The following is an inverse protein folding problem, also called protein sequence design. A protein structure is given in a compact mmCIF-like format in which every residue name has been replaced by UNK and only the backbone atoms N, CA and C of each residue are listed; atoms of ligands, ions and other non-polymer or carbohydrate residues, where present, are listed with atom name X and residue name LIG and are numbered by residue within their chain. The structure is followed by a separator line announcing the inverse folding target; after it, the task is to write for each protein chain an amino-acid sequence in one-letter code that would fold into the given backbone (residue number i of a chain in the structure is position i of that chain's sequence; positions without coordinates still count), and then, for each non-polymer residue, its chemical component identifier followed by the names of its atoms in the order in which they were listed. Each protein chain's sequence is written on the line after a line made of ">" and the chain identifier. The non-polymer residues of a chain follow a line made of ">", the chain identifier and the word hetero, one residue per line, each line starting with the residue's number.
data_IF_053220828255
#
_entry.id   IF_053220828255
#
_cell.length_a   1.000
_cell.length_b   1.000
_cell.length_c   1.000
_cell.angle_alpha   90.00
_cell.angle_beta   90.00
_cell.angle_gamma   90.00
#
_symmetry.space_group_name_H-M   'P 1'
#
loop_
_entity.id
_entity.type
_entity.pdbx_description
1 polymer ?
#
# COMPACT_ATOMS: atom_id res chain seq x y z
N UNK A 1 4.63 31.43 48.40
CA UNK A 1 4.60 31.10 47.31
C UNK A 1 5.28 29.76 47.00
N UNK A 2 4.38 28.69 46.99
CA UNK A 2 3.23 28.40 46.01
C UNK A 2 3.73 28.90 44.49
N UNK A 3 4.28 27.52 44.10
CA UNK A 3 4.28 27.47 42.30
C UNK A 3 4.15 25.92 41.72
N UNK A 4 2.34 25.54 41.77
CA UNK A 4 1.70 24.13 41.61
C UNK A 4 2.36 24.04 39.71
N UNK A 5 3.03 23.14 39.12
CA UNK A 5 3.51 23.07 38.48
C UNK A 5 2.20 22.17 38.04
N UNK A 6 1.59 22.56 37.22
CA UNK A 6 0.27 21.66 36.19
C UNK A 6 0.77 20.59 35.65
N UNK A 7 0.44 19.68 36.42
CA UNK A 7 0.03 17.84 35.64
C UNK A 7 -1.26 18.15 34.76
N UNK A 8 -0.88 18.70 33.80
CA UNK A 8 -2.05 17.73 32.58
C UNK A 8 -1.45 17.24 32.00
N UNK A 9 -1.54 15.71 32.23
CA UNK A 9 -2.18 14.85 31.44
C UNK A 9 -3.18 14.57 31.29
N UNK A 10 -3.74 14.91 29.84
CA UNK A 10 -5.51 14.37 29.82
C UNK A 10 -4.81 13.32 29.90
N UNK A 11 -6.35 12.75 30.75
CA UNK A 11 -6.61 11.13 31.42
C UNK A 11 -6.80 10.54 29.58
N UNK A 12 -6.38 9.52 29.88
CA UNK A 12 -6.23 8.82 28.52
C UNK A 12 -7.74 8.22 28.84
N UNK A 13 -8.67 9.08 27.94
CA UNK A 13 -10.19 7.84 27.65
C UNK A 13 -9.79 6.76 27.26
N UNK A 14 -9.94 5.82 28.03
CA UNK A 14 -9.93 4.31 27.66
C UNK A 14 -10.83 4.02 26.35
N UNK A 15 -9.53 3.33 25.08
CA UNK A 15 -9.99 3.28 23.91
C UNK A 15 -11.26 2.28 24.39
N UNK A 16 -12.43 2.33 23.27
CA UNK A 16 -13.73 1.58 23.51
C UNK A 16 -13.54 1.08 21.97
N UNK A 17 -14.49 0.19 21.89
CA UNK A 17 -15.09 -0.52 20.36
C UNK A 17 -16.10 0.56 19.87
N UNK A 18 -15.44 0.87 18.37
CA UNK A 18 -15.83 2.48 17.57
C UNK A 18 -17.57 1.82 17.19
N UNK A 19 -19.12 2.84 17.53
CA UNK A 19 -19.88 2.48 16.59
C UNK A 19 -19.95 3.65 15.74
N UNK A 20 -20.16 4.20 14.47
CA UNK A 20 -19.71 2.53 13.90
C UNK A 20 -18.72 2.40 13.75
N UNK A 21 -18.12 0.62 13.61
CA UNK A 21 -16.88 0.20 13.27
C UNK A 21 -17.02 0.60 11.71
N UNK A 22 -14.96 -0.12 11.44
CA UNK A 22 -14.93 0.32 9.67
C UNK A 22 -15.65 -1.16 8.96
N UNK A 23 -15.83 -2.30 9.95
CA UNK A 23 -16.93 -3.68 9.22
C UNK A 23 -18.38 -2.91 8.77
N UNK A 24 -19.00 -2.19 9.56
CA UNK A 24 -20.59 -1.71 8.88
C UNK A 24 -20.53 -0.56 8.58
N UNK A 25 -19.05 0.11 8.24
CA UNK A 25 -18.93 1.33 7.29
C UNK A 25 -18.70 1.31 6.11
N UNK A 26 -18.09 0.03 6.35
CA UNK A 26 -17.77 -0.61 4.31
C UNK A 26 -18.84 -1.51 4.30
N UNK A 27 -19.78 -2.25 4.86
CA UNK A 27 -20.71 -2.78 4.36
C UNK A 27 -21.82 -1.84 4.13
N UNK A 28 -21.98 -0.69 4.74
CA UNK A 28 -22.62 0.46 4.23
C UNK A 28 -22.12 0.91 2.49
N UNK A 29 -20.40 1.15 2.83
CA UNK A 29 -20.72 1.34 1.19
C UNK A 29 -20.96 0.56 0.32
N UNK A 30 -20.44 -0.35 0.46
CA UNK A 30 -20.63 -2.00 -0.49
C UNK A 30 -22.22 -1.78 -1.15
N UNK A 31 -23.37 -1.39 0.27
CA UNK A 31 -24.42 -1.63 -0.17
C UNK A 31 -25.08 -0.01 -1.17
N UNK A 32 -24.59 0.61 -0.83
CA UNK A 32 -24.98 1.78 -1.50
C UNK A 32 -24.62 1.68 -2.80
N UNK A 33 -23.36 1.31 -3.34
CA UNK A 33 -22.79 1.00 -4.47
C UNK A 33 -23.54 0.06 -5.33
N UNK A 34 -23.94 -1.17 -4.47
CA UNK A 34 -24.84 -2.47 -4.86
C UNK A 34 -25.77 -2.28 -5.75
N UNK A 35 -26.82 -0.66 -5.16
CA UNK A 35 -27.57 -0.44 -5.80
C UNK A 35 -27.89 0.41 -7.02
N UNK A 36 -26.35 0.81 -7.15
CA UNK A 36 -26.45 1.73 -8.63
C UNK A 36 -25.37 0.88 -9.83
N UNK A 37 -24.60 0.14 -9.33
CA UNK A 37 -23.31 -1.17 -9.99
C UNK A 37 -23.68 -2.01 -10.76
N UNK A 38 -23.53 -2.11 -11.97
CA UNK A 38 -23.74 -3.62 -12.54
C UNK A 38 -23.17 -4.26 -12.14
N UNK A 39 -23.76 -5.92 -11.55
CA UNK A 39 -23.03 -6.75 -10.97
C UNK A 39 -21.98 -7.37 -11.14
N UNK A 40 -20.85 -7.52 -12.43
CA UNK A 40 -19.86 -7.22 -12.60
C UNK A 40 -18.91 -6.58 -12.05
N UNK A 41 -19.10 -5.36 -12.05
CA UNK A 41 -18.51 -4.55 -11.62
C UNK A 41 -18.75 -3.99 -10.35
N UNK A 42 -19.45 -4.42 -9.75
CA UNK A 42 -19.74 -4.44 -8.24
C UNK A 42 -18.67 -5.55 -7.59
N UNK A 43 -19.27 -6.56 -8.21
CA UNK A 43 -18.18 -8.06 -7.42
C UNK A 43 -16.74 -7.05 -7.49
N UNK A 44 -16.07 -6.45 -8.67
CA UNK A 44 -14.88 -5.84 -8.57
C UNK A 44 -14.46 -5.49 -7.13
N UNK A 45 -15.48 -4.56 -7.10
CA UNK A 45 -15.97 -3.75 -5.79
C UNK A 45 -15.85 -4.07 -4.36
N UNK A 46 -16.40 -5.34 -4.33
CA UNK A 46 -16.71 -6.06 -3.30
C UNK A 46 -15.17 -6.50 -2.81
N UNK A 47 -14.38 -7.56 -4.06
CA UNK A 47 -13.33 -7.75 -4.05
C UNK A 47 -11.84 -6.95 -3.32
N UNK A 48 -12.27 -5.65 -3.81
CA UNK A 48 -11.23 -4.71 -3.37
C UNK A 48 -11.29 -4.20 -1.86
N UNK A 49 -12.83 -3.83 -1.56
CA UNK A 49 -13.33 -3.67 -0.31
C UNK A 49 -13.10 -4.73 0.28
N UNK A 50 -12.76 -6.25 0.57
CA UNK A 50 -12.26 -7.53 0.85
C UNK A 50 -10.71 -7.26 0.93
N UNK A 51 -10.22 -7.09 0.05
CA UNK A 51 -8.39 -7.17 0.55
C UNK A 51 -8.22 -5.82 1.01
N UNK A 52 -8.95 -4.86 1.11
CA UNK A 52 -8.90 -3.44 1.64
C UNK A 52 -8.69 -4.17 3.32
N UNK A 53 -9.89 -4.64 3.88
CA UNK A 53 -10.23 -5.05 4.93
C UNK A 53 -9.00 -6.09 5.74
N UNK A 54 -8.59 -7.10 4.68
CA UNK A 54 -7.42 -8.19 5.29
C UNK A 54 -6.31 -7.12 5.16
N UNK A 55 -5.94 -5.72 4.40
CA UNK A 55 -5.05 -5.19 4.62
C UNK A 55 -5.01 -4.12 6.41
N UNK A 56 -6.42 -3.72 6.61
CA UNK A 56 -6.34 -2.87 7.73
C UNK A 56 -6.30 -3.88 8.91
N UNK A 57 -6.82 -5.08 8.62
CA UNK A 57 -6.64 -6.27 9.77
C UNK A 57 -5.12 -6.63 10.39
N UNK A 58 -4.14 -6.88 8.96
CA UNK A 58 -2.78 -7.19 8.78
C UNK A 58 -1.68 -6.25 9.30
N UNK A 59 -2.45 -4.90 9.71
CA UNK A 59 -1.47 -3.77 9.40
C UNK A 59 -1.87 -2.25 9.51
N UNK A 60 -2.94 -2.41 10.13
CA UNK A 60 -3.46 -1.26 10.40
C UNK A 60 -2.97 -0.61 12.34
N UNK A 61 -2.63 -1.56 12.72
CA UNK A 61 -2.25 -1.84 14.24
C UNK A 61 -0.89 -1.45 14.17
N UNK A 62 -0.24 -1.36 13.37
CA UNK A 62 1.45 -0.33 13.61
C UNK A 62 0.98 0.94 13.36
N UNK A 63 0.04 1.59 13.31
CA UNK A 63 -0.12 2.98 13.35
C UNK A 63 -0.49 3.27 14.80
N UNK A 64 -1.66 2.65 15.49
CA UNK A 64 -2.14 2.75 16.74
C UNK A 64 -1.75 3.30 17.65
N UNK A 65 -2.43 4.30 18.24
CA UNK A 65 -1.32 4.85 19.35
C UNK A 65 -1.17 3.39 21.04
N UNK A 66 -1.09 4.11 21.76
CA UNK A 66 -0.95 3.15 23.15
C UNK A 66 -1.98 2.82 23.28
N UNK A 67 -3.07 3.51 24.09
CA UNK A 67 -4.11 2.98 24.34
C UNK A 67 -5.43 2.11 23.67
N UNK A 68 -5.17 2.76 22.18
CA UNK A 68 -5.79 2.07 20.72
C UNK A 68 -4.96 0.54 20.89
N UNK A 69 -3.53 0.35 20.98
CA UNK A 69 -2.96 -1.04 20.60
C UNK A 69 -3.30 -1.85 21.76
N UNK A 70 -3.35 -1.30 23.55
CA UNK A 70 -3.73 -2.20 24.94
C UNK A 70 -5.32 -2.66 24.60
N UNK A 71 -6.16 -1.49 23.69
CA UNK A 71 -7.47 -2.41 23.36
C UNK A 71 -7.16 -3.30 22.44
N UNK A 72 -6.82 -3.20 21.34
CA UNK A 72 -6.22 -4.18 20.64
C UNK A 72 -5.91 -5.27 20.63
N UNK A 73 -4.99 -5.40 21.15
CA UNK A 73 -4.25 -6.51 21.70
C UNK A 73 -4.82 -7.55 22.53
N UNK A 74 -5.79 -6.90 23.26
CA UNK A 74 -6.64 -7.19 24.98
C UNK A 74 -7.74 -7.80 23.67
N UNK A 75 -8.64 -7.68 22.72
CA UNK A 75 -9.58 -7.68 21.80
C UNK A 75 -9.31 -9.29 21.01
N UNK A 76 -8.19 -8.93 20.20
CA UNK A 76 -7.38 -9.62 19.14
C UNK A 76 -6.69 -10.96 19.67
N UNK A 77 -6.33 -11.11 21.30
CA UNK A 77 -5.98 -12.32 21.52
C UNK A 77 -6.90 -12.87 22.59
N UNK A 78 -7.89 -11.98 22.65
CA UNK A 78 -9.14 -13.11 23.28
C UNK A 78 -10.15 -14.38 22.82
N UNK A 79 -10.10 -15.43 23.49
CA UNK A 79 -10.29 -16.34 22.93
C UNK A 79 -12.75 -15.98 22.64
N UNK A 80 -12.75 -17.03 21.86
CA UNK A 80 -13.72 -17.50 21.74
C UNK A 80 -14.78 -16.27 20.64
N UNK A 81 -15.74 -15.68 21.38
CA UNK A 81 -16.97 -14.96 20.71
C UNK A 81 -16.58 -13.68 21.39
N UNK A 82 -15.28 -13.47 21.82
CA UNK A 82 -14.60 -12.27 22.41
C UNK A 82 -13.45 -11.66 21.56
N UNK A 83 -12.91 -12.57 20.73
CA UNK A 83 -11.98 -11.85 19.44
C UNK A 83 -12.39 -11.14 18.41
N UNK A 84 -11.81 -10.55 18.17
CA UNK A 84 -12.15 -9.15 17.23
C UNK A 84 -11.00 -8.67 16.48
N UNK A 85 -11.12 -8.75 15.36
CA UNK A 85 -10.16 -8.19 14.42
C UNK A 85 -10.56 -6.70 14.16
N UNK A 86 -9.48 -6.47 13.51
CA UNK A 86 -8.90 -4.85 13.79
C UNK A 86 -10.42 -3.98 12.94
N UNK A 87 -11.02 -4.32 12.08
CA UNK A 87 -11.74 -3.34 11.26
C UNK A 87 -13.14 -3.78 12.36
N UNK A 88 -13.36 -4.49 13.41
CA UNK A 88 -14.33 -5.11 14.47
C UNK A 88 -14.39 -3.85 15.70
N UNK A 89 -13.18 -3.55 15.54
CA UNK A 89 -12.65 -2.92 17.26
C UNK A 89 -12.44 -1.23 16.68
N UNK A 90 -12.20 -0.75 15.43
CA UNK A 90 -11.89 0.63 15.30
C UNK A 90 -12.94 0.93 14.35
N UNK A 91 -12.73 2.76 14.41
CA UNK A 91 -14.24 3.92 13.59
C UNK A 91 -13.04 3.64 11.80
N UNK A 92 -14.31 4.34 11.26
CA UNK A 92 -13.99 4.78 10.00
C UNK A 92 -12.34 6.21 9.90
N UNK A 93 -12.50 6.98 10.99
CA UNK A 93 -11.33 7.38 11.31
C UNK A 93 -9.69 6.59 10.86
N UNK A 94 -9.37 5.27 10.95
CA UNK A 94 -8.74 4.64 10.53
C UNK A 94 -8.50 4.34 8.78
N UNK A 95 -9.69 4.42 8.51
CA UNK A 95 -9.66 3.98 7.02
C UNK A 95 -8.71 4.66 6.00
N UNK A 96 -9.19 5.99 5.77
CA UNK A 96 -8.29 7.08 5.31
C UNK A 96 -6.57 7.04 5.57
N UNK A 97 -6.22 6.85 6.76
CA UNK A 97 -4.85 6.87 6.86
C UNK A 97 -4.18 5.64 6.14
N UNK A 98 -4.99 4.66 5.72
CA UNK A 98 -4.50 3.24 5.77
C UNK A 98 -4.15 2.61 4.08
N UNK A 99 -4.63 3.93 3.58
CA UNK A 99 -4.94 3.78 1.90
C UNK A 99 -3.48 3.57 1.68
N UNK A 100 -2.93 4.86 1.90
CA UNK A 100 -1.42 4.28 1.26
C UNK A 100 -0.45 3.39 2.09
N UNK A 101 -0.56 2.38 3.19
CA UNK A 101 -0.30 1.34 2.76
C UNK A 101 -1.16 0.04 2.23
N UNK A 102 -2.07 0.26 1.89
CA UNK A 102 -3.05 -0.64 0.97
C UNK A 102 -2.47 -0.29 -0.02
N UNK A 103 -2.07 0.48 -0.70
CA UNK A 103 -2.13 0.85 -2.19
C UNK A 103 -0.21 0.47 -2.38
N UNK A 104 0.06 0.85 -2.10
CA UNK A 104 1.88 1.02 -2.25
C UNK A 104 2.63 -0.15 -1.74
N UNK A 105 2.10 -0.61 -0.66
CA UNK A 105 2.78 -2.23 -0.07
C UNK A 105 1.89 -3.11 -0.27
N UNK A 106 0.48 -3.06 0.26
CA UNK A 106 0.19 -4.62 0.43
C UNK A 106 -0.63 -5.25 -0.96
N UNK A 107 -1.51 -4.18 -1.94
CA UNK A 107 -1.31 -4.89 -3.09
C UNK A 107 -0.31 -5.24 -4.02
N UNK A 108 1.20 -4.53 -3.68
CA UNK A 108 2.15 -5.05 -4.62
C UNK A 108 2.61 -6.17 -4.00
N UNK A 109 2.46 -6.57 -2.60
CA UNK A 109 3.40 -7.15 -1.78
C UNK A 109 3.06 -8.39 -1.86
N UNK A 110 1.49 -8.55 -1.17
CA UNK A 110 0.77 -9.67 -0.61
C UNK A 110 -0.35 -10.31 -1.80
N UNK A 111 -0.89 -9.78 -2.80
CA UNK A 111 -2.01 -9.77 -3.56
C UNK A 111 -1.00 -10.18 -5.03
N UNK A 112 -1.52 -11.50 -5.18
CA UNK A 112 -1.77 -12.06 -6.76
C UNK A 112 -2.85 -11.17 -7.45
N UNK A 113 -2.28 -10.27 -8.18
CA UNK A 113 -3.74 -9.09 -8.68
C UNK A 113 -3.72 -9.13 -10.44
N UNK A 114 -4.16 -9.44 -10.80
CA UNK A 114 -4.44 -8.92 -12.44
C UNK A 114 -4.55 -7.58 -12.47
N UNK A 115 -4.28 -6.76 -13.91
CA UNK A 115 -4.41 -5.34 -14.02
C UNK A 115 -5.55 -4.89 -13.74
N UNK A 116 -6.73 -5.26 -13.56
CA UNK A 116 -8.12 -5.05 -13.85
C UNK A 116 -8.51 -4.47 -12.32
N UNK A 117 -7.50 -6.08 -11.66
CA UNK A 117 -8.40 -5.61 -10.05
C UNK A 117 -7.39 -4.23 -9.42
N UNK A 118 -5.89 -4.38 -9.84
CA UNK A 118 -5.24 -2.98 -9.54
C UNK A 118 -5.46 -1.70 -9.70
N UNK A 119 -6.12 -2.13 -11.00
CA UNK A 119 -7.16 -0.38 -11.49
C UNK A 119 -7.88 -0.07 -10.92
N UNK A 120 -8.98 -1.10 -10.15
CA UNK A 120 -9.97 -1.45 -9.89
C UNK A 120 -9.54 -0.75 -7.79
N UNK A 121 -8.85 -1.37 -7.32
CA UNK A 121 -8.25 -0.57 -6.44
C UNK A 121 -7.80 0.75 -5.83
N UNK A 122 -7.05 1.32 -6.75
CA UNK A 122 -7.33 2.76 -6.47
C UNK A 122 -8.47 3.57 -7.08
N UNK A 123 -9.15 3.13 -8.11
CA UNK A 123 -10.96 4.04 -8.58
C UNK A 123 -11.76 3.29 -7.38
N UNK A 124 -11.82 2.32 -6.33
CA UNK A 124 -12.65 2.03 -4.97
C UNK A 124 -12.08 2.72 -4.17
N UNK A 125 -10.77 2.86 -3.78
CA UNK A 125 -10.21 3.75 -2.76
C UNK A 125 -10.58 5.39 -2.87
N UNK A 126 -10.29 5.48 -3.59
CA UNK A 126 -10.85 7.06 -4.47
C UNK A 126 -12.30 7.31 -4.03
N UNK A 127 -13.07 6.48 -4.86
CA UNK A 127 -14.75 6.42 -4.66
C UNK A 127 -15.14 6.34 -2.97
N UNK A 128 -14.64 5.29 -1.93
CA UNK A 128 -14.52 5.55 -0.44
C UNK A 128 -14.24 6.44 0.19
N UNK A 129 -13.43 6.80 -0.40
CA UNK A 129 -12.63 8.61 0.11
C UNK A 129 -13.92 9.30 0.25
N UNK A 130 -14.16 9.87 -1.19
CA UNK A 130 -15.71 10.43 -1.08
C UNK A 130 -17.36 10.14 -0.75
N UNK A 131 -16.91 9.03 -0.54
CA UNK A 131 -17.92 8.05 0.20
C UNK A 131 -18.23 8.51 1.87
N UNK A 132 -17.15 8.25 2.32
CA UNK A 132 -16.82 8.96 3.50
C UNK A 132 -16.88 10.17 3.97
N UNK A 133 -16.78 11.03 3.30
CA UNK A 133 -16.62 12.74 3.34
C UNK A 133 -18.11 13.08 3.24
N UNK A 134 -18.96 12.32 2.30
CA UNK A 134 -20.29 12.71 1.86
C UNK A 134 -21.21 12.11 2.95
N UNK A 135 -21.07 11.16 4.10
CA UNK A 135 -21.21 10.48 5.14
C UNK A 135 -20.68 11.23 6.30
N UNK A 136 -19.64 12.03 6.29
CA UNK A 136 -19.47 12.82 7.56
C UNK A 136 -18.20 12.40 8.27
N UNK A 137 -17.60 10.91 7.75
CA UNK A 137 -17.13 10.41 8.29
C UNK A 137 -15.86 10.60 7.61
N UNK A 138 -15.11 11.61 6.69
CA UNK A 138 -13.88 12.54 6.91
C UNK A 138 -13.87 13.87 6.50
N UNK A 139 -13.05 14.49 6.57
CA UNK A 139 -12.81 15.87 6.03
C UNK A 139 -12.71 15.96 4.49
N UNK A 140 -13.08 16.59 3.94
CA UNK A 140 -13.20 17.24 2.21
C UNK A 140 -11.16 17.11 1.69
N UNK A 141 -10.37 17.31 3.09
CA UNK A 141 -9.28 17.47 3.04
C UNK A 141 -8.40 16.14 2.72
N UNK A 142 -8.99 15.12 3.73
CA UNK A 142 -8.64 13.36 3.97
C UNK A 142 -8.89 13.36 2.59
N UNK A 143 -10.58 13.13 2.55
CA UNK A 143 -10.97 12.85 0.91
C UNK A 143 -10.17 12.95 0.19
N UNK A 144 -9.82 14.42 -0.09
CA UNK A 144 -9.07 14.61 -1.49
C UNK A 144 -7.72 14.39 -1.80
N UNK A 145 -6.84 14.12 -0.33
CA UNK A 145 -5.27 13.57 -0.58
C UNK A 145 -5.56 11.68 -1.13
N UNK A 146 -6.32 11.26 -0.78
CA UNK A 146 -7.36 10.29 -0.62
C UNK A 146 -7.45 9.65 -2.40
N UNK A 147 -8.13 10.83 -3.07
CA UNK A 147 -8.91 11.06 -4.37
C UNK A 147 -7.55 10.54 -5.05
N UNK A 148 -6.62 11.49 -4.60
CA UNK A 148 -5.44 11.72 -5.55
C UNK A 148 -4.41 10.22 -5.21
N UNK A 149 -4.05 9.93 -4.27
CA UNK A 149 -3.38 8.60 -4.55
C UNK A 149 -4.28 7.80 -4.93
N UNK A 150 -5.74 7.60 -5.06
CA UNK A 150 -6.65 6.47 -5.72
C UNK A 150 -6.26 6.62 -7.34
N UNK A 151 -6.30 8.01 -7.69
CA UNK A 151 -6.31 8.16 -8.83
C UNK A 151 -5.00 7.59 -9.57
N UNK A 152 -3.36 8.14 -8.77
CA UNK A 152 -2.40 8.05 -9.32
C UNK A 152 -2.30 6.28 -9.04
N UNK A 153 -2.62 5.78 -8.29
CA UNK A 153 -2.30 4.21 -8.23
C UNK A 153 -3.40 3.49 -9.36
N UNK A 154 -4.83 3.64 -9.67
CA UNK A 154 -5.41 2.98 -10.61
C UNK A 154 -4.60 3.38 -12.29
N UNK A 155 -3.22 4.64 -11.98
CA UNK A 155 -3.05 4.48 -13.36
C UNK A 155 -1.32 3.54 -13.05
N UNK A 156 -0.98 3.50 -11.90
CA UNK A 156 0.36 3.35 -11.66
C UNK A 156 0.66 1.71 -11.27
N UNK A 157 -0.35 1.35 -10.12
CA UNK A 157 -0.41 0.12 -9.80
C UNK A 157 -0.50 -1.04 -11.66
N UNK A 158 -1.21 -0.84 -12.37
CA UNK A 158 -1.13 -2.04 -13.19
C UNK A 158 0.50 -1.69 -14.48
N UNK A 159 0.48 -0.41 -14.38
CA UNK A 159 1.86 -0.17 -15.33
C UNK A 159 3.18 -0.82 -14.12
N UNK A 160 3.24 -0.68 -12.61
CA UNK A 160 4.21 -1.09 -11.92
C UNK A 160 4.66 -2.63 -12.14
N UNK A 161 2.92 -3.59 -12.29
CA UNK A 161 2.95 -5.00 -12.26
C UNK A 161 3.60 -4.99 -13.88
N UNK A 162 3.05 -4.88 -14.81
CA UNK A 162 3.54 -5.06 -16.16
C UNK A 162 4.98 -4.82 -16.47
N UNK A 163 5.72 -3.97 -15.42
CA UNK A 163 7.26 -3.97 -15.56
C UNK A 163 7.98 -4.67 -14.70
N UNK A 164 7.43 -5.11 -13.89
CA UNK A 164 7.57 -6.33 -12.96
C UNK A 164 7.75 -7.67 -13.77
N UNK A 165 6.94 -7.79 -15.03
CA UNK A 165 6.73 -9.14 -15.04
C UNK A 165 7.47 -9.23 -16.25
N UNK A 166 8.32 -7.60 -17.29
CA UNK A 166 8.78 -7.44 -18.35
C UNK A 166 10.46 -7.99 -17.58
N UNK A 167 10.47 -7.00 -16.31
CA UNK A 167 12.13 -7.48 -15.76
C UNK A 167 12.28 -8.68 -15.14
N UNK A 168 11.27 -9.58 -14.64
CA UNK A 168 11.35 -11.05 -14.20
C UNK A 168 11.37 -11.63 -15.78
N UNK A 169 10.85 -12.02 -16.76
CA UNK A 169 11.32 -12.23 -18.09
C UNK A 169 12.81 -11.92 -18.34
N UNK A 170 12.80 -10.76 -18.52
CA UNK A 170 14.64 -10.42 -18.79
C UNK A 170 15.70 -10.90 -17.96
N UNK A 171 15.33 -11.16 -17.28
CA UNK A 171 16.28 -11.81 -15.94
C UNK A 171 16.41 -13.06 -15.61
N UNK A 172 15.29 -13.22 -15.41
CA UNK A 172 14.94 -14.93 -15.01
C UNK A 172 15.80 -16.51 -16.13
N UNK A 173 16.49 -16.13 -16.92
CA UNK A 173 17.14 -16.66 -18.01
C UNK A 173 18.50 -16.54 -18.24
N UNK A 174 19.12 -15.15 -17.59
CA UNK A 174 20.16 -14.48 -18.08
C UNK A 174 21.13 -14.30 -17.52
N UNK A 175 20.62 -14.63 -16.21
CA UNK A 175 21.81 -14.58 -14.78
C UNK A 175 21.82 -15.76 -13.40
N UNK A 176 22.31 -16.37 -13.35
CA UNK A 176 22.38 -17.04 -11.65
C UNK A 176 22.74 -16.29 -11.00
N UNK A 177 21.93 -15.96 -10.00
CA UNK A 177 22.05 -14.90 -8.88
C UNK A 177 23.47 -15.77 -7.88
N UNK A 178 24.14 -15.04 -7.15
CA UNK A 178 25.34 -14.72 -6.66
C UNK A 178 25.28 -14.30 -5.00
N UNK A 179 26.42 -14.87 -3.96
CA UNK A 179 25.86 -14.39 -2.68
C UNK A 179 26.58 -12.96 -3.00
N UNK A 180 27.33 -12.70 -3.84
CA UNK A 180 27.60 -11.47 -3.65
C UNK A 180 27.10 -10.48 -4.78
N UNK A 181 26.05 -10.54 -4.88
CA UNK A 181 25.16 -9.76 -5.80
C UNK A 181 24.21 -8.68 -4.56
N UNK A 182 24.35 -7.32 -5.19
CA UNK A 182 23.83 -6.55 -4.24
C UNK A 182 21.92 -6.74 -3.91
N UNK A 183 21.56 -7.39 -2.86
CA UNK A 183 20.12 -7.37 -3.19
C UNK A 183 19.53 -5.93 -2.03
N UNK A 184 18.84 -5.22 -2.76
CA UNK A 184 18.13 -3.99 -2.21
C UNK A 184 16.86 -3.67 -2.84
N UNK A 185 16.10 -2.88 -2.38
CA UNK A 185 15.38 -2.04 -2.79
C UNK A 185 15.92 -0.53 -3.86
N UNK A 186 15.80 -0.40 -5.24
CA UNK A 186 16.21 0.64 -5.88
C UNK A 186 15.52 1.47 -6.52
N UNK A 187 15.92 2.63 -5.94
CA UNK A 187 15.02 3.68 -6.45
C UNK A 187 15.43 3.87 -8.09
N UNK A 188 14.63 4.09 -8.81
CA UNK A 188 14.56 4.54 -10.31
C UNK A 188 15.24 6.08 -10.65
N UNK A 189 16.54 6.52 -10.73
CA UNK A 189 17.38 8.18 -10.30
C UNK A 189 17.03 8.40 -11.67
N UNK A 190 17.19 7.83 -12.86
CA UNK A 190 17.38 8.23 -14.18
C UNK A 190 17.20 7.12 -14.89
N UNK A 191 16.16 7.53 -16.52
CA UNK A 191 16.01 6.43 -17.16
C UNK A 191 16.82 7.38 -18.88
N UNK A 192 17.01 6.22 -19.83
CA UNK A 192 17.51 6.76 -20.99
C UNK A 192 16.46 5.69 -21.80
N UNK A 193 15.76 5.62 -23.27
CA UNK A 193 16.04 4.14 -23.90
C UNK A 193 16.88 2.91 -23.47
N UNK A 194 16.56 2.13 -23.01
CA UNK A 194 17.23 0.88 -22.63
C UNK A 194 18.21 0.85 -21.39
N UNK A 195 18.12 2.08 -21.02
CA UNK A 195 19.26 2.34 -19.79
C UNK A 195 18.55 2.87 -18.44
N UNK A 196 18.76 2.10 -17.18
CA UNK A 196 18.35 2.90 -15.97
C UNK A 196 19.78 3.06 -15.38
N UNK A 197 19.34 4.03 -14.11
CA UNK A 197 20.47 4.18 -13.20
C UNK A 197 19.60 3.87 -11.95
N UNK A 198 20.07 3.17 -10.83
CA UNK A 198 19.10 2.71 -9.97
C UNK A 198 20.67 3.55 -8.10
N UNK A 199 19.17 3.29 -7.29
CA UNK A 199 20.23 3.84 -6.02
C UNK A 199 19.62 2.91 -4.91
N UNK A 200 20.56 2.26 -4.63
CA UNK A 200 20.15 1.74 -3.65
C UNK A 200 20.04 2.55 -2.13
N UNK A 201 18.56 1.39 -1.63
CA UNK A 201 18.25 2.07 -0.77
C UNK A 201 18.81 1.96 0.59
N UNK A 202 19.98 0.96 0.82
CA UNK A 202 20.80 0.81 2.18
C UNK A 202 21.80 1.53 2.12
N UNK A 203 22.37 1.69 0.81
CA UNK A 203 23.88 2.24 0.96
C UNK A 203 23.91 3.94 0.14
N UNK A 204 22.87 4.35 -0.48
CA UNK A 204 22.33 5.62 -1.24
C UNK A 204 23.47 5.57 -2.58
N UNK A 205 24.11 4.01 -2.91
CA UNK A 205 24.90 3.83 -4.36
C UNK A 205 24.51 4.08 -5.77
N UNK A 206 24.71 5.00 -6.48
CA UNK A 206 24.20 5.07 -7.76
C UNK A 206 24.23 4.08 -8.51
N UNK A 207 23.78 3.23 -8.96
CA UNK A 207 23.97 1.95 -9.93
C UNK A 207 24.35 2.01 -11.31
N UNK A 208 24.98 2.15 -12.36
CA UNK A 208 24.53 2.12 -13.68
C UNK A 208 25.42 3.07 -14.31
N UNK A 209 25.49 2.75 -15.90
CA UNK A 209 23.94 2.76 -16.58
C UNK A 209 23.89 1.26 -16.46
N UNK A 210 22.45 0.58 -16.38
CA UNK A 210 21.91 -0.77 -16.13
C UNK A 210 21.20 -1.13 -17.62
N UNK A 211 21.72 -1.93 -18.65
CA UNK A 211 20.75 -2.08 -19.62
C UNK A 211 19.76 -2.79 -19.60
N UNK A 212 18.68 -2.54 -20.25
CA UNK A 212 17.00 -3.07 -20.09
C UNK A 212 16.44 -2.95 -21.15
N UNK A 213 15.89 -4.14 -21.44
CA UNK A 213 14.77 -4.05 -22.76
C UNK A 213 14.03 -2.34 -22.95
N UNK A 214 13.95 -2.16 -24.18
CA UNK A 214 13.48 -0.90 -24.22
C UNK A 214 11.98 -0.58 -23.96
N UNK A 215 10.91 -1.76 -23.98
CA UNK A 215 9.87 -2.06 -23.56
C UNK A 215 9.61 -1.58 -21.96
N UNK A 216 10.90 -1.61 -20.83
CA UNK A 216 10.87 -2.08 -19.61
C UNK A 216 11.48 -0.47 -19.18
N UNK A 217 12.34 0.21 -19.88
CA UNK A 217 12.60 1.84 -20.03
C UNK A 217 11.27 3.05 -19.99
N UNK A 218 10.14 2.34 -21.01
CA UNK A 218 9.14 2.82 -21.17
C UNK A 218 7.85 2.77 -20.17
N UNK A 219 8.26 1.67 -19.31
CA UNK A 219 6.79 1.96 -18.50
C UNK A 219 7.62 1.79 -16.72
N UNK A 220 8.79 1.84 -16.92
CA UNK A 220 9.82 3.45 -15.75
C UNK A 220 9.31 4.39 -15.36
N UNK A 221 9.85 4.45 -14.05
CA UNK A 221 9.34 6.24 -13.91
C UNK A 221 10.09 6.63 -12.78
N UNK A 222 10.44 8.00 -12.50
CA UNK A 222 11.85 8.26 -11.99
C UNK A 222 11.06 8.17 -10.58
N UNK A 223 11.28 7.83 -9.23
CA UNK A 223 10.79 7.66 -7.85
C UNK A 223 10.39 6.45 -7.63
N UNK A 224 10.21 5.25 -8.25
CA UNK A 224 9.54 4.15 -8.42
C UNK A 224 10.91 3.64 -7.89
N UNK A 225 10.50 2.05 -6.95
CA UNK A 225 11.57 0.88 -6.48
C UNK A 225 11.55 0.27 -7.13
N UNK A 226 12.76 -0.48 -7.50
CA UNK A 226 12.62 -2.06 -8.07
C UNK A 226 13.52 -3.20 -7.10
N UNK A 227 12.71 -4.02 -6.15
CA UNK A 227 13.09 -4.68 -5.31
C UNK A 227 13.82 -6.10 -5.90
N UNK A 228 14.89 -5.95 -6.07
CA UNK A 228 15.56 -7.05 -7.00
C UNK A 228 17.02 -7.30 -6.41
N UNK A 229 18.02 -7.91 -7.36
CA UNK A 229 19.59 -7.84 -7.54
C UNK A 229 20.10 -7.28 -7.89
N UNK A 230 21.19 -6.47 -7.76
CA UNK A 230 22.25 -5.66 -8.98
C UNK A 230 23.67 -6.42 -8.93
N UNK A 231 23.97 -6.64 -10.12
CA UNK A 231 25.81 -7.23 -9.65
C UNK A 231 27.14 -5.90 -10.45
N UNK A 232 27.53 -5.16 -9.70
CA UNK A 232 28.65 -4.35 -10.73
C UNK A 232 29.90 -5.93 -10.55
N UNK A 233 30.32 -5.72 -11.79
CA UNK A 233 31.66 -6.35 -12.61
C UNK A 233 32.44 -4.92 -13.16
N UNK A 234 33.76 -5.03 -12.47
CA UNK A 234 34.35 -3.93 -12.57
C UNK A 234 33.57 -2.41 -13.05
N UNK A 235 33.41 -1.95 -14.32
CA UNK A 235 32.21 -0.62 -14.52
C UNK A 235 31.33 -1.19 -15.27
N UNK A 236 31.17 -2.34 -15.05
CA UNK A 236 29.40 -2.40 -15.55
C UNK A 236 28.48 -3.12 -14.18
N UNK A 237 26.98 -2.36 -14.41
CA UNK A 237 26.03 -2.87 -13.92
C UNK A 237 25.01 -3.54 -14.39
N UNK A 238 24.71 -4.39 -14.12
CA UNK A 238 23.59 -5.67 -14.41
C UNK A 238 22.13 -6.10 -13.57
N UNK A 239 20.98 -5.85 -13.99
CA UNK A 239 19.84 -6.41 -13.25
C UNK A 239 19.71 -7.89 -13.05
N UNK A 240 20.15 -8.51 -12.71
CA UNK A 240 20.58 -9.92 -12.05
C UNK A 240 19.16 -10.82 -11.99
N UNK A 241 17.81 -10.09 -10.61
CA UNK A 241 17.16 -10.79 -10.20
C UNK A 241 16.36 -9.18 -10.27
N UNK A 242 14.73 -9.33 -10.49
CA UNK A 242 13.79 -8.22 -9.99
C UNK A 242 12.29 -9.28 -9.59
N UNK A 243 11.87 -8.85 -8.37
CA UNK A 243 11.19 -9.74 -7.93
C UNK A 243 9.67 -8.75 -7.85
N UNK A 244 10.10 -7.26 -7.52
CA UNK A 244 8.60 -6.48 -7.35
C UNK A 244 9.24 -5.06 -8.00
N UNK A 245 8.08 -4.43 -8.06
CA UNK A 245 8.07 -2.65 -8.52
C UNK A 245 7.44 -2.03 -7.55
N UNK A 246 7.19 -1.22 -7.57
CA UNK A 246 6.78 -0.37 -6.22
C UNK A 246 6.38 0.86 -6.92
N UNK A 247 5.52 1.79 -7.45
CA UNK A 247 4.83 3.01 -7.93
C UNK A 247 5.05 4.32 -6.93
#
# INVERSE_FOLDING_TARGET
>A
MQGTAGDNTPGGEAAAVASPTISAVLAGYLADEKARLAAKTYGLYADVIELLQHSLNGYAANSLDKGEYELWEELFNAEGDQHREFCEIFGPEHILPHIGEFLSYFMVSKVMAGQDLLRASGTVTKKLAKWLADKGYATAEQAGDTVERGTDAARDLPRAEKLGAVLYEFTSNKYSPEDTDIEDRFEIMRMEPGKVWLEGFEDGRLLGPISLPVEATKLCRVGWTIAGAVRETGKKCVLVEAWKVYP
#
